data_IF_875768156938
#
_entry.id   IF_875768156938
#
_cell.length_a   1.000
_cell.length_b   1.000
_cell.length_c   1.000
_cell.angle_alpha   90.00
_cell.angle_beta   90.00
_cell.angle_gamma   90.00
#
_symmetry.space_group_name_H-M   'P 1'
#
loop_
_entity.id
_entity.type
_entity.pdbx_description
1 polymer ?
#
# COMPACT_ATOMS: atom_id res chain seq x y z
N UNK A 1 6.23 3.83 -16.24
CA UNK A 1 5.35 4.75 -16.36
C UNK A 1 5.80 5.81 -15.55
N UNK A 2 5.92 7.56 -15.62
CA UNK A 2 5.76 8.06 -14.82
C UNK A 2 4.43 9.07 -14.41
N UNK A 3 3.81 8.78 -13.18
CA UNK A 3 3.11 10.01 -12.63
C UNK A 3 1.76 8.86 -12.71
N UNK A 4 0.57 9.73 -13.15
CA UNK A 4 -0.85 9.15 -13.43
C UNK A 4 -1.34 8.56 -14.35
N UNK A 5 -0.51 8.78 -15.40
CA UNK A 5 -0.92 7.86 -16.97
C UNK A 5 -1.41 6.86 -16.77
N UNK A 6 -0.95 5.66 -16.13
CA UNK A 6 -1.80 4.26 -16.56
C UNK A 6 -3.31 4.03 -15.47
N UNK A 7 -3.17 5.35 -14.55
CA UNK A 7 -4.60 5.25 -13.98
C UNK A 7 -5.50 6.28 -14.30
N UNK A 8 -5.29 6.99 -15.38
CA UNK A 8 -6.88 7.80 -16.27
C UNK A 8 -7.28 6.68 -16.81
N UNK A 9 -8.75 7.29 -17.02
CA UNK A 9 -9.50 6.10 -17.89
C UNK A 9 -9.29 6.11 -19.26
N UNK A 10 -9.36 4.91 -19.95
CA UNK A 10 -8.96 4.70 -21.16
C UNK A 10 -7.03 4.48 -21.32
N UNK A 11 -6.14 4.72 -20.68
CA UNK A 11 -5.00 4.43 -20.13
C UNK A 11 -4.55 3.31 -19.86
N UNK A 12 -5.27 3.00 -19.55
CA UNK A 12 -4.92 1.74 -18.31
C UNK A 12 -4.46 0.31 -19.30
N UNK A 13 -4.82 0.02 -20.28
CA UNK A 13 -4.80 -1.25 -21.13
C UNK A 13 -3.23 -0.45 -21.63
N UNK A 14 -3.24 0.11 -22.47
CA UNK A 14 -1.87 0.56 -22.35
C UNK A 14 -0.67 0.62 -21.61
N UNK A 15 -0.82 1.39 -20.47
CA UNK A 15 0.26 1.26 -19.35
C UNK A 15 0.42 -0.23 -18.84
N UNK A 16 -0.87 -1.32 -18.84
CA UNK A 16 -0.53 -2.65 -18.64
C UNK A 16 0.15 -3.10 -19.36
N UNK A 17 0.08 -2.79 -21.30
CA UNK A 17 0.72 -3.83 -22.20
C UNK A 17 2.17 -3.20 -22.24
N UNK A 18 2.35 -1.94 -21.91
CA UNK A 18 3.84 -1.61 -21.71
C UNK A 18 4.80 -2.04 -20.63
N UNK A 19 3.78 -1.87 -19.70
CA UNK A 19 4.80 -2.90 -18.45
C UNK A 19 4.73 -4.28 -18.63
N UNK A 20 4.20 -5.36 -19.74
CA UNK A 20 4.14 -6.74 -19.94
C UNK A 20 5.12 -6.60 -20.84
N UNK A 21 5.81 -5.78 -21.51
CA UNK A 21 7.24 -5.69 -22.40
C UNK A 21 8.42 -5.98 -21.65
N UNK A 22 8.58 -5.34 -20.74
CA UNK A 22 10.08 -6.07 -19.96
C UNK A 22 9.73 -5.90 -18.42
N UNK A 23 8.99 -4.94 -17.77
CA UNK A 23 9.08 -5.00 -16.25
C UNK A 23 8.38 -5.97 -15.30
N UNK A 24 7.24 -6.37 -15.73
CA UNK A 24 6.13 -7.20 -15.19
C UNK A 24 7.27 -8.60 -15.55
N UNK A 25 7.27 -8.79 -16.68
CA UNK A 25 8.02 -10.34 -16.69
C UNK A 25 9.45 -10.16 -16.22
N UNK A 26 10.13 -8.94 -15.90
CA UNK A 26 11.55 -9.29 -15.47
C UNK A 26 11.58 -9.12 -13.98
N UNK A 27 9.94 -8.89 -13.46
CA UNK A 27 9.63 -9.10 -12.07
C UNK A 27 9.32 -10.54 -11.58
N UNK A 28 8.45 -10.79 -12.29
CA UNK A 28 7.81 -11.74 -12.54
C UNK A 28 9.08 -13.23 -12.30
N UNK A 29 9.95 -13.01 -13.29
CA UNK A 29 11.22 -13.96 -12.94
C UNK A 29 12.29 -13.56 -12.02
N UNK A 30 12.03 -12.77 -11.17
CA UNK A 30 13.05 -12.49 -10.34
C UNK A 30 13.40 -13.29 -8.99
N UNK A 31 14.14 -14.31 -9.05
CA UNK A 31 14.11 -14.86 -7.16
C UNK A 31 13.19 -14.49 -6.11
N UNK A 32 12.79 -15.25 -5.46
CA UNK A 32 12.14 -14.83 -4.43
C UNK A 32 12.79 -13.67 -3.30
N UNK A 33 13.90 -14.47 -2.76
CA UNK A 33 15.10 -13.35 -1.95
C UNK A 33 15.76 -12.04 -2.87
N UNK A 34 14.75 -11.67 -3.94
CA UNK A 34 15.69 -10.48 -4.22
C UNK A 34 14.42 -9.22 -3.85
N UNK A 35 15.00 -8.08 -3.88
CA UNK A 35 14.46 -7.33 -3.31
C UNK A 35 13.66 -6.23 -4.60
N UNK A 36 12.65 -5.87 -4.80
CA UNK A 36 12.08 -4.82 -5.93
C UNK A 36 12.55 -3.54 -5.50
N UNK A 37 13.05 -2.59 -6.18
CA UNK A 37 12.92 -1.20 -5.64
C UNK A 37 12.12 -0.45 -6.87
N UNK A 38 11.55 0.41 -6.63
CA UNK A 38 11.21 1.56 -7.18
C UNK A 38 10.64 2.62 -6.48
N UNK A 39 11.16 3.79 -6.47
CA UNK A 39 10.65 5.01 -6.23
C UNK A 39 9.40 5.59 -6.53
N UNK A 40 8.87 5.46 -7.17
CA UNK A 40 7.36 5.96 -8.31
C UNK A 40 6.46 5.08 -7.87
N UNK A 41 5.70 5.69 -7.18
CA UNK A 41 4.10 5.05 -6.89
C UNK A 41 3.12 4.30 -7.85
N UNK A 42 3.67 4.97 -9.12
CA UNK A 42 2.65 4.05 -10.14
C UNK A 42 3.38 2.95 -10.58
N UNK A 43 4.80 3.04 -10.64
CA UNK A 43 5.73 1.81 -10.54
C UNK A 43 5.24 0.86 -9.43
N UNK A 44 5.20 1.07 -8.53
CA UNK A 44 5.17 0.27 -7.27
C UNK A 44 3.68 -0.48 -8.06
N UNK A 45 2.71 0.44 -7.76
CA UNK A 45 1.55 0.33 -8.29
C UNK A 45 1.03 -1.33 -9.25
N UNK A 46 1.70 -0.47 -10.38
CA UNK A 46 2.23 -1.28 -11.43
C UNK A 46 2.20 -3.04 -11.22
N UNK A 47 3.57 -2.94 -10.44
CA UNK A 47 3.97 -3.80 -9.92
C UNK A 47 2.73 -5.04 -9.20
N UNK A 48 2.63 -3.98 -8.12
CA UNK A 48 1.90 -5.46 -7.35
C UNK A 48 0.62 -5.55 -7.83
N UNK A 49 -0.07 -5.09 -9.15
CA UNK A 49 -1.36 -5.25 -9.49
C UNK A 49 -1.25 -6.28 -10.59
N UNK A 50 0.18 -6.49 -11.25
CA UNK A 50 0.67 -7.18 -12.35
C UNK A 50 1.58 -8.11 -11.85
N UNK A 51 1.81 -8.48 -10.65
CA UNK A 51 2.92 -9.61 -10.22
C UNK A 51 2.29 -10.20 -9.18
N UNK A 52 1.49 -9.39 -8.33
CA UNK A 52 1.66 -10.03 -6.78
C UNK A 52 2.88 -9.81 -6.27
N UNK A 53 3.81 -9.08 -6.47
CA UNK A 53 5.11 -8.62 -5.69
C UNK A 53 4.81 -7.06 -5.48
N UNK A 54 5.75 -7.23 -4.31
CA UNK A 54 5.74 -5.49 -4.23
C UNK A 54 6.84 -5.10 -4.16
N UNK A 55 7.34 -3.82 -5.24
CA UNK A 55 8.26 -3.12 -4.66
C UNK A 55 8.66 -1.87 -3.57
N UNK A 56 9.31 -2.08 -2.93
CA UNK A 56 10.44 -1.14 -2.02
C UNK A 56 10.39 0.49 -2.33
N UNK A 57 10.34 1.27 -1.68
CA UNK A 57 10.82 2.01 -1.76
C UNK A 57 12.38 2.31 -1.00
N UNK A 58 13.42 3.16 -2.44
CA UNK A 58 14.75 2.84 -1.26
C UNK A 58 14.78 3.62 -0.09
N UNK A 59 13.97 3.81 1.06
CA UNK A 59 14.08 4.28 1.76
C UNK A 59 13.79 3.34 2.69
N UNK A 60 13.10 2.12 2.53
CA UNK A 60 12.57 1.20 3.43
C UNK A 60 13.83 0.23 2.72
N UNK A 61 14.40 0.16 2.16
CA UNK A 61 15.04 -1.00 1.76
C UNK A 61 16.38 -0.25 2.74
N UNK A 62 16.75 0.89 3.00
CA UNK A 62 18.11 1.79 4.11
C UNK A 62 17.34 1.67 5.25
N UNK A 63 15.79 1.37 5.51
CA UNK A 63 15.83 1.14 6.85
C UNK A 63 15.47 -0.52 7.42
N UNK A 64 16.00 -1.58 6.09
CA UNK A 64 16.07 -3.14 6.08
C UNK A 64 17.36 -3.08 6.58
N UNK A 65 18.38 -2.59 6.20
CA UNK A 65 19.49 -2.45 6.00
C UNK A 65 19.82 -2.01 7.28
N UNK A 66 19.52 -1.15 8.04
CA UNK A 66 19.50 -0.67 9.55
C UNK A 66 18.94 -1.47 10.60
N UNK A 67 18.01 -2.82 9.93
CA UNK A 67 17.30 -3.03 11.02
C UNK A 67 17.07 -5.19 10.95
N UNK A 68 18.17 -5.64 10.25
CA UNK A 68 18.61 -6.80 10.53
C UNK A 68 17.63 -7.87 10.37
N UNK A 69 17.32 -7.64 11.70
CA UNK A 69 16.91 -8.60 12.85
C UNK A 69 15.44 -9.11 12.57
N UNK A 70 14.62 -8.20 11.87
CA UNK A 70 13.01 -8.54 11.63
C UNK A 70 12.84 -9.47 10.04
N UNK A 71 13.94 -10.20 9.70
CA UNK A 71 13.34 -10.46 7.87
C UNK A 71 14.10 -11.95 7.84
N UNK A 72 14.06 -12.50 8.94
CA UNK A 72 14.91 -14.45 8.46
C UNK A 72 13.94 -15.40 8.46
N UNK A 73 12.84 -14.77 8.02
CA UNK A 73 11.52 -15.94 8.15
C UNK A 73 10.79 -15.88 6.87
N UNK A 74 10.49 -14.90 6.10
CA UNK A 74 9.81 -14.93 5.20
C UNK A 74 10.50 -15.08 3.80
N UNK A 75 10.10 -15.79 2.60
CA UNK A 75 10.74 -15.82 1.34
C UNK A 75 10.50 -14.54 0.57
N UNK A 76 10.04 -13.73 1.01
CA UNK A 76 10.12 -12.01 0.42
C UNK A 76 10.43 -11.35 1.40
N UNK A 77 11.37 -10.85 1.20
CA UNK A 77 11.41 -9.42 1.89
C UNK A 77 10.71 -8.39 2.14
N UNK A 78 9.83 -8.25 1.13
CA UNK A 78 9.62 -6.83 0.84
C UNK A 78 8.04 -6.88 2.11
N UNK A 79 6.98 -8.30 2.26
CA UNK A 79 6.11 -8.98 3.03
C UNK A 79 6.30 -7.90 4.12
N UNK A 80 7.05 -8.04 5.05
CA UNK A 80 6.71 -7.43 6.45
C UNK A 80 6.87 -5.65 6.22
N UNK A 81 7.25 -5.03 5.31
CA UNK A 81 6.34 -3.86 5.19
C UNK A 81 5.08 -3.66 4.52
N UNK A 82 5.19 -4.71 3.53
CA UNK A 82 3.36 -4.44 3.29
C UNK A 82 2.60 -4.96 4.46
N UNK A 83 2.68 -5.93 5.21
CA UNK A 83 1.92 -5.95 6.84
C UNK A 83 1.99 -5.29 7.24
N UNK A 84 3.03 -4.28 7.41
CA UNK A 84 2.86 -3.29 8.67
C UNK A 84 1.93 -2.04 7.81
N UNK A 85 2.27 -1.41 6.66
CA UNK A 85 1.77 -0.79 5.85
C UNK A 85 0.00 -1.03 5.96
N UNK A 86 -0.30 -2.44 5.89
CA UNK A 86 -1.96 -2.86 6.10
C UNK A 86 -2.28 -2.77 7.65
N UNK A 87 -1.38 -3.34 8.61
CA UNK A 87 -1.72 -3.33 9.76
C UNK A 87 -1.91 -1.63 10.28
N UNK A 88 -1.14 -0.33 10.16
CA UNK A 88 -1.30 1.25 10.13
C UNK A 88 -2.30 1.24 9.57
N UNK A 89 -2.50 0.96 8.67
CA UNK A 89 -3.82 1.22 7.42
C UNK A 89 -5.48 1.43 8.43
N UNK A 90 -5.26 -0.35 8.91
CA UNK A 90 -6.02 -0.92 9.45
C UNK A 90 -6.55 -0.20 11.01
N UNK A 91 -5.73 0.15 11.17
CA UNK A 91 -5.19 0.72 12.65
C UNK A 91 -5.77 2.45 12.90
N UNK A 92 -5.54 2.46 11.46
CA UNK A 92 -6.70 3.98 11.38
C UNK A 92 -7.71 4.27 10.87
N UNK A 93 -8.12 3.30 10.13
CA UNK A 93 -9.38 3.27 9.83
C UNK A 93 -10.35 3.12 11.41
N UNK A 94 -9.78 2.12 12.06
CA UNK A 94 -10.62 1.78 13.65
C UNK A 94 -10.67 2.94 14.07
N UNK A 95 -9.27 3.92 14.80
CA UNK A 95 -9.79 4.81 15.46
C UNK A 95 -10.69 6.02 15.02
N UNK A 96 -10.52 6.03 13.13
CA UNK A 96 -11.27 7.48 12.42
C UNK A 96 -13.50 6.23 12.84
N UNK A 97 -13.14 5.13 12.52
CA UNK A 97 -14.62 4.94 13.03
C UNK A 97 -14.84 5.10 14.17
N UNK A 98 -14.24 5.19 15.36
CA UNK A 98 -14.75 5.32 16.59
C UNK A 98 -15.41 6.65 16.70
N UNK A 99 -13.93 7.53 15.99
CA UNK A 99 -14.05 8.96 16.21
C UNK A 99 -15.58 9.39 15.83
N UNK A 100 -15.61 8.95 14.94
CA UNK A 100 -17.50 9.20 14.28
C UNK A 100 -18.15 8.69 15.00
N UNK A 101 -18.21 7.57 15.27
CA UNK A 101 -19.09 6.74 16.44
C UNK A 101 -19.36 7.86 17.97
N UNK A 102 -18.49 8.41 18.09
CA UNK A 102 -18.37 8.92 20.08
C UNK A 102 -18.94 10.51 19.02
N UNK A 103 -18.55 10.85 17.84
CA UNK A 103 -19.30 12.38 17.29
C UNK A 103 -20.93 12.25 17.03
N UNK A 104 -21.27 11.07 16.61
CA UNK A 104 -22.59 10.87 16.42
C UNK A 104 -23.11 10.75 17.68
N UNK A 105 -22.67 9.59 18.62
CA UNK A 105 -23.13 9.57 19.95
C UNK A 105 -23.59 10.86 21.27
N UNK A 106 -22.69 11.52 20.56
CA UNK A 106 -22.96 13.22 21.70
C UNK A 106 -24.07 13.89 20.95
N UNK A 107 -23.79 13.81 19.53
CA UNK A 107 -24.63 15.14 19.01
C UNK A 107 -26.34 14.06 19.16
N UNK A 108 -26.46 12.66 19.02
CA UNK A 108 -28.30 12.09 19.28
C UNK A 108 -28.40 12.63 21.07
N UNK A 109 -27.54 12.57 22.24
CA UNK A 109 -27.74 12.55 23.30
C UNK A 109 -27.99 14.13 23.23
N UNK A 110 -27.19 15.16 22.75
CA UNK A 110 -27.30 17.00 23.16
C UNK A 110 -28.60 16.98 22.49
N UNK A 111 -29.29 16.53 20.88
CA UNK A 111 -30.28 16.68 20.28
C UNK A 111 -31.31 16.14 21.34
N UNK A 112 -31.37 14.97 22.25
CA UNK A 112 -32.84 14.38 22.63
C UNK A 112 -32.47 15.62 24.23
N UNK A 113 -31.62 16.01 24.52
CA UNK A 113 -31.74 16.95 25.58
C UNK A 113 -32.25 18.13 25.25
N UNK A 114 -31.81 18.94 23.94
CA UNK A 114 -32.95 19.54 23.45
C UNK A 114 -34.42 19.95 23.02
N UNK A 115 -34.62 18.21 22.93
CA UNK A 115 -36.06 18.12 22.41
C UNK A 115 -36.78 18.40 23.74
N UNK A 116 -36.63 17.79 24.97
CA UNK A 116 -37.23 17.57 25.96
C UNK A 116 -37.49 19.28 26.81
N UNK A 117 -36.80 20.13 26.56
CA UNK A 117 -37.32 22.22 26.92
C UNK A 117 -38.23 22.32 26.01
#
# INVERSE_FOLDING_TARGET
>A
MAGSFGFEHEKYDVSAAIGELELLPAVRSAPAGWLIIADGFSCREQIAQGTGRHALHLAEVLQMALNPSRQADDPFPESHFVRQREAALRSSMKRAALGLGALAATGFLLSRLTRNH
#
